data_IF_597406406045
#
_entry.id   IF_597406406045
#
_cell.length_a   1.000
_cell.length_b   1.000
_cell.length_c   1.000
_cell.angle_alpha   90.00
_cell.angle_beta   90.00
_cell.angle_gamma   90.00
#
_symmetry.space_group_name_H-M   'P 1'
#
loop_
_entity.id
_entity.type
_entity.pdbx_description
1 polymer ?
#
# COMPACT_ATOMS: atom_id res chain seq x y z
N UNK A 1 35.01 -9.33 7.03
CA UNK A 1 34.03 -9.84 8.28
C UNK A 1 33.92 -9.08 9.56
N UNK A 2 32.96 -8.06 10.30
CA UNK A 2 33.16 -7.53 11.20
C UNK A 2 33.30 -8.52 13.10
N UNK A 3 34.46 -8.12 13.45
CA UNK A 3 34.74 -8.54 14.56
C UNK A 3 33.62 -8.18 16.45
N UNK A 4 34.07 -8.94 17.09
CA UNK A 4 33.41 -8.85 18.33
C UNK A 4 32.83 -7.68 18.75
N UNK A 5 33.77 -6.77 18.85
CA UNK A 5 34.31 -5.74 19.35
C UNK A 5 33.14 -4.74 19.00
N UNK A 6 33.72 -4.66 17.39
CA UNK A 6 32.66 -3.86 16.52
C UNK A 6 31.37 -4.15 16.38
N UNK A 7 30.81 -5.14 16.72
CA UNK A 7 29.77 -5.71 16.46
C UNK A 7 28.85 -5.28 18.11
N UNK A 8 29.39 -5.25 18.95
CA UNK A 8 28.98 -4.98 20.04
C UNK A 8 28.72 -2.96 20.29
N UNK A 9 29.64 -2.37 19.58
CA UNK A 9 29.87 -1.19 19.48
C UNK A 9 28.58 -0.67 18.91
N UNK A 10 28.00 -1.05 17.09
CA UNK A 10 26.95 -1.43 16.48
C UNK A 10 25.81 -1.44 17.49
N UNK A 11 25.82 -2.25 18.64
CA UNK A 11 24.81 -2.87 19.15
C UNK A 11 24.49 -1.84 19.97
N UNK A 12 25.40 -1.53 20.75
CA UNK A 12 25.48 0.29 21.44
C UNK A 12 24.86 1.03 20.86
N UNK A 13 25.33 1.51 19.76
CA UNK A 13 24.82 3.13 18.73
C UNK A 13 23.63 2.89 18.44
N UNK A 14 23.36 1.39 17.91
CA UNK A 14 21.49 1.51 17.37
C UNK A 14 20.45 1.30 18.97
N UNK A 15 20.96 1.04 20.01
CA UNK A 15 20.19 1.21 21.60
C UNK A 15 19.88 2.74 21.60
N UNK A 16 21.69 3.56 21.38
CA UNK A 16 21.42 5.12 21.74
C UNK A 16 20.15 5.70 20.55
N UNK A 17 20.81 4.97 19.16
CA UNK A 17 19.63 5.45 18.42
C UNK A 17 17.95 5.44 18.13
N UNK A 18 17.51 4.34 18.47
CA UNK A 18 16.63 3.35 18.50
C UNK A 18 15.77 3.15 19.53
N UNK A 19 16.37 2.72 20.54
CA UNK A 19 16.26 2.57 22.35
C UNK A 19 15.17 3.37 22.58
N UNK A 20 14.00 2.90 23.94
CA UNK A 20 13.12 3.55 24.80
C UNK A 20 13.50 4.93 25.13
N UNK A 21 15.05 5.40 25.08
CA UNK A 21 15.43 6.64 25.33
C UNK A 21 16.58 7.06 24.39
N UNK A 22 16.00 7.39 23.26
CA UNK A 22 17.13 7.90 22.06
C UNK A 22 18.13 9.07 22.41
N UNK A 23 18.97 8.76 22.34
CA UNK A 23 20.38 10.66 22.96
C UNK A 23 21.14 10.43 21.83
N UNK A 24 21.15 10.17 20.84
CA UNK A 24 22.11 9.30 19.98
C UNK A 24 21.85 11.63 19.19
N UNK A 25 20.95 11.99 18.62
CA UNK A 25 20.85 13.37 18.68
C UNK A 25 21.57 14.90 19.03
N UNK A 26 21.74 14.12 20.61
CA UNK A 26 22.82 15.00 20.88
C UNK A 26 24.27 14.81 20.58
N UNK A 27 24.77 13.90 19.64
CA UNK A 27 26.22 13.17 19.34
C UNK A 27 26.28 13.03 18.24
N UNK A 28 26.88 13.84 16.86
CA UNK A 28 26.55 13.61 15.74
C UNK A 28 28.07 12.47 15.08
N UNK A 29 28.72 12.82 16.69
CA UNK A 29 30.30 12.28 16.13
C UNK A 29 29.48 10.53 16.17
N UNK A 30 28.60 10.47 17.41
CA UNK A 30 28.37 8.70 17.90
C UNK A 30 27.11 8.47 16.26
N UNK A 31 26.44 9.38 15.84
CA UNK A 31 25.83 9.13 14.59
C UNK A 31 26.17 8.81 13.15
N UNK A 32 27.19 9.76 12.69
CA UNK A 32 28.90 9.68 12.31
C UNK A 32 29.21 7.96 12.17
N UNK A 33 29.86 7.68 13.40
CA UNK A 33 30.10 6.61 13.69
C UNK A 33 29.28 5.00 13.45
N UNK A 34 27.78 5.21 13.97
CA UNK A 34 26.76 4.13 13.70
C UNK A 34 26.70 3.77 12.01
N UNK A 35 26.83 4.89 11.50
CA UNK A 35 26.54 5.04 9.52
C UNK A 35 27.21 4.15 9.21
N UNK A 36 28.93 4.45 9.59
CA UNK A 36 29.73 3.57 9.10
C UNK A 36 30.01 2.55 9.06
N UNK A 37 29.56 1.91 10.35
CA UNK A 37 29.63 0.24 11.20
C UNK A 37 27.92 -0.21 10.60
N UNK A 38 26.81 0.34 10.27
CA UNK A 38 25.83 0.10 9.27
C UNK A 38 26.32 -0.02 8.12
N UNK A 39 27.44 0.48 7.40
CA UNK A 39 27.46 0.33 6.31
C UNK A 39 28.52 -1.20 6.09
N UNK A 40 29.32 -1.40 7.02
CA UNK A 40 30.15 -2.29 6.99
C UNK A 40 29.40 -3.89 6.91
N UNK A 41 28.45 -3.21 8.00
CA UNK A 41 27.30 -4.51 8.55
C UNK A 41 26.81 -4.90 7.28
N UNK A 42 26.36 -4.12 6.31
CA UNK A 42 25.37 -4.84 4.71
C UNK A 42 26.04 -5.73 4.36
N UNK A 43 25.26 -7.17 4.04
CA UNK A 43 26.22 -7.92 3.37
C UNK A 43 26.80 -7.60 2.13
N UNK A 44 28.21 -7.97 1.66
CA UNK A 44 28.39 -7.51 0.42
C UNK A 44 27.89 -7.89 -0.60
N UNK A 45 27.10 -6.86 -1.49
CA UNK A 45 26.29 -7.02 -2.26
C UNK A 45 26.52 -7.54 -3.21
N UNK A 46 26.35 -9.23 -4.04
CA UNK A 46 26.70 -9.80 -4.95
C UNK A 46 27.38 -8.73 -6.25
N UNK A 47 28.41 -9.05 -6.32
CA UNK A 47 28.76 -8.05 -7.93
C UNK A 47 27.82 -8.41 -8.67
N UNK A 48 26.94 -7.43 -8.96
CA UNK A 48 26.39 -7.60 -10.21
C UNK A 48 27.90 -8.09 -11.09
N UNK A 49 27.54 -9.45 -11.78
CA UNK A 49 28.46 -9.60 -12.93
C UNK A 49 27.98 -8.58 -14.04
N UNK A 50 28.03 -7.62 -14.09
CA UNK A 50 28.16 -6.28 -15.28
C UNK A 50 28.68 -6.82 -16.30
N UNK A 51 28.70 -8.03 -16.70
CA UNK A 51 29.23 -8.96 -17.95
C UNK A 51 28.04 -7.81 -18.79
N UNK A 52 27.83 -7.01 -18.82
CA UNK A 52 27.44 -6.18 -20.35
C UNK A 52 28.55 -7.49 -21.64
N UNK A 53 27.69 -8.20 -22.28
CA UNK A 53 28.72 -8.34 -23.44
C UNK A 53 28.47 -7.29 -24.11
N UNK A 54 29.84 -6.45 -24.61
CA UNK A 54 30.18 -5.52 -25.34
C UNK A 54 29.58 -6.38 -26.95
N UNK A 55 28.62 -5.30 -27.96
CA UNK A 55 28.21 -5.61 -28.80
C UNK A 55 29.26 -5.37 -29.15
N UNK A 56 29.48 -6.55 -29.93
CA UNK A 56 30.51 -6.63 -31.25
C UNK A 56 30.20 -5.87 -32.68
N UNK A 57 30.57 -4.97 -33.02
CA UNK A 57 30.14 -4.16 -33.98
C UNK A 57 31.17 -4.82 -35.08
N UNK A 58 30.62 -5.93 -35.29
CA UNK A 58 31.07 -6.77 -36.76
C UNK A 58 30.64 -7.11 -37.86
N UNK A 59 29.91 -5.95 -38.60
CA UNK A 59 30.00 -5.60 -40.49
C UNK A 59 30.08 -6.96 -41.06
N UNK A 60 28.93 -6.82 -41.86
CA UNK A 60 28.14 -7.05 -43.16
C UNK A 60 28.53 -8.44 -43.57
N UNK A 61 27.13 -8.91 -44.12
CA UNK A 61 27.05 -9.25 -46.05
C UNK A 61 25.84 -9.78 -45.48
N UNK A 62 25.62 -8.97 -46.60
CA UNK A 62 24.89 -9.21 -48.10
C UNK A 62 23.54 -10.98 -47.95
N UNK A 63 22.21 -10.59 -48.12
CA UNK A 63 21.56 -11.78 -49.05
C UNK A 63 20.18 -10.91 -48.78
N UNK A 64 19.57 -10.17 -49.64
CA UNK A 64 18.48 -10.55 -50.98
C UNK A 64 18.11 -12.00 -50.79
N UNK A 65 17.01 -12.17 -50.59
CA UNK A 65 15.57 -12.71 -50.97
C UNK A 65 14.30 -12.45 -50.78
N UNK A 66 13.54 -12.42 -52.04
CA UNK A 66 12.39 -11.85 -52.37
C UNK A 66 10.90 -12.25 -51.68
N UNK A 67 10.09 -11.06 -51.69
CA UNK A 67 8.90 -11.78 -50.85
C UNK A 67 8.07 -12.70 -52.06
N UNK A 68 8.00 -13.93 -51.54
CA UNK A 68 7.05 -15.17 -51.97
C UNK A 68 5.47 -15.22 -51.12
N UNK A 69 5.01 -14.57 -52.12
CA UNK A 69 3.18 -14.51 -51.59
C UNK A 69 3.18 -16.37 -51.45
N UNK A 70 2.40 -16.74 -50.91
CA UNK A 70 1.99 -17.58 -50.30
C UNK A 70 0.50 -16.90 -49.62
N UNK A 71 -0.45 -17.30 -50.58
CA UNK A 71 -1.70 -17.47 -50.55
C UNK A 71 -2.29 -19.02 -50.23
N UNK A 72 -2.97 -18.87 -48.81
CA UNK A 72 -3.67 -20.49 -48.52
C UNK A 72 -4.93 -19.56 -48.37
N UNK A 73 -6.30 -20.25 -49.13
CA UNK A 73 -7.09 -20.45 -48.84
C UNK A 73 -8.16 -21.21 -48.22
N UNK A 74 -9.07 -21.45 -47.34
CA UNK A 74 -9.88 -22.49 -47.53
C UNK A 74 -9.68 -23.33 -45.46
N UNK A 75 -10.47 -23.30 -45.01
CA UNK A 75 -12.21 -23.68 -44.82
C UNK A 75 -12.88 -23.08 -43.09
N UNK A 76 -13.83 -22.33 -43.01
CA UNK A 76 -14.22 -22.60 -41.28
C UNK A 76 -14.58 -24.04 -41.38
N UNK A 77 -14.88 -24.11 -40.05
CA UNK A 77 -15.04 -25.54 -39.23
C UNK A 77 -14.86 -25.71 -37.86
N UNK A 78 -15.74 -25.49 -36.77
CA UNK A 78 -17.27 -25.75 -36.10
C UNK A 78 -17.18 -25.01 -35.22
N UNK A 79 -18.94 -24.79 -35.13
CA UNK A 79 -19.63 -23.87 -34.33
C UNK A 79 -20.03 -25.62 -33.19
N UNK A 80 -19.29 -25.14 -31.89
CA UNK A 80 -19.56 -25.75 -30.93
C UNK A 80 -20.68 -25.67 -30.28
N UNK A 81 -21.88 -26.18 -29.88
CA UNK A 81 -23.22 -26.17 -29.81
C UNK A 81 -22.64 -26.21 -27.83
N UNK A 82 -23.78 -25.29 -27.31
CA UNK A 82 -23.65 -24.90 -25.72
C UNK A 82 -24.13 -26.55 -25.00
N UNK A 83 -23.81 -26.87 -23.72
CA UNK A 83 -24.08 -27.79 -23.31
C UNK A 83 -24.73 -27.19 -22.37
N UNK A 84 -26.26 -27.68 -22.41
CA UNK A 84 -27.17 -27.16 -21.38
C UNK A 84 -26.82 -28.53 -20.45
N UNK A 85 -27.32 -28.37 -19.11
CA UNK A 85 -27.74 -28.97 -18.02
C UNK A 85 -26.78 -29.57 -17.17
N UNK A 86 -26.31 -28.71 -15.82
CA UNK A 86 -26.38 -29.43 -14.49
C UNK A 86 -27.71 -28.63 -13.52
N UNK A 87 -28.42 -29.65 -13.23
CA UNK A 87 -29.39 -29.48 -12.25
C UNK A 87 -28.83 -28.89 -10.84
N UNK A 88 -29.79 -28.09 -10.42
CA UNK A 88 -29.17 -27.86 -8.93
C UNK A 88 -29.54 -28.64 -7.68
N UNK A 89 -28.25 -29.59 -7.36
CA UNK A 89 -28.76 -30.08 -6.03
C UNK A 89 -28.82 -29.72 -5.00
N UNK A 90 -30.31 -29.84 -3.96
CA UNK A 90 -30.62 -29.78 -2.63
C UNK A 90 -30.31 -28.70 -2.04
N UNK A 91 -31.17 -27.73 -1.60
CA UNK A 91 -31.28 -27.05 -0.08
C UNK A 91 -31.09 -27.68 0.82
N UNK A 92 -29.26 -27.52 1.98
CA UNK A 92 -29.89 -28.14 3.17
C UNK A 92 -29.85 -27.18 4.25
N UNK A 93 -31.12 -27.72 5.02
CA UNK A 93 -31.41 -26.78 5.93
C UNK A 93 -30.64 -26.71 6.90
N UNK A 94 -31.25 -25.54 7.48
CA UNK A 94 -30.19 -25.04 8.26
C UNK A 94 -30.55 -26.31 10.07
N UNK A 95 -29.17 -26.25 10.39
CA UNK A 95 -28.78 -27.04 11.73
C UNK A 95 -29.05 -25.88 12.63
N UNK A 96 -29.96 -26.27 13.01
CA UNK A 96 -30.26 -25.68 14.98
C UNK A 96 -29.36 -25.79 15.86
N UNK A 97 -28.53 -24.87 16.93
CA UNK A 97 -28.84 -25.36 17.65
C UNK A 97 -26.99 -25.38 18.41
N UNK A 98 -26.32 -24.28 18.37
CA UNK A 98 -24.79 -24.12 19.18
C UNK A 98 -25.23 -22.83 20.46
N UNK A 99 -25.16 -23.51 21.56
CA UNK A 99 -25.57 -22.58 22.67
C UNK A 99 -24.32 -21.70 22.66
N UNK A 100 -24.35 -20.26 23.27
CA UNK A 100 -23.86 -19.29 23.87
C UNK A 100 -22.80 -20.32 25.07
N UNK A 101 -21.71 -20.24 24.79
CA UNK A 101 -21.04 -20.44 26.04
C UNK A 101 -20.42 -19.32 26.38
N UNK A 102 -21.11 -19.00 28.13
CA UNK A 102 -20.63 -18.69 29.04
C UNK A 102 -19.14 -18.24 29.78
N UNK A 103 -18.53 -17.67 29.30
CA UNK A 103 -16.96 -17.75 29.70
C UNK A 103 -16.67 -16.15 30.24
N UNK A 104 -16.49 -16.35 31.46
CA UNK A 104 -15.92 -15.42 32.68
C UNK A 104 -15.90 -14.04 32.19
N UNK A 105 -16.83 -13.26 32.89
CA UNK A 105 -16.34 -12.05 33.23
C UNK A 105 -15.06 -11.67 33.65
N UNK A 106 -14.15 -11.38 33.52
CA UNK A 106 -13.04 -11.01 34.42
C UNK A 106 -13.55 -9.33 35.14
N UNK A 107 -14.00 -9.53 36.39
CA UNK A 107 -13.96 -8.41 37.55
C UNK A 107 -12.61 -7.90 37.18
N UNK A 108 -12.42 -6.14 36.70
CA UNK A 108 -12.04 -5.32 37.37
C UNK A 108 -11.97 -4.55 38.36
N UNK A 109 -10.91 -4.87 39.20
CA UNK A 109 -11.29 -4.51 40.85
C UNK A 109 -11.24 -2.48 40.40
N UNK A 110 -12.40 -1.88 40.73
CA UNK A 110 -12.15 -0.37 40.75
C UNK A 110 -11.41 0.04 41.88
N UNK A 111 -10.18 0.40 41.51
CA UNK A 111 -8.87 1.06 42.02
C UNK A 111 -8.90 2.49 41.92
N UNK A 112 -9.68 3.56 42.33
CA UNK A 112 -9.38 4.64 42.56
C UNK A 112 -7.89 5.28 42.20
N UNK A 113 -8.83 6.50 41.25
CA UNK A 113 -7.62 7.19 41.16
C UNK A 113 -8.25 8.93 41.10
N UNK A 114 -7.86 9.41 42.13
CA UNK A 114 -8.05 10.46 42.31
C UNK A 114 -8.36 11.85 41.74
N UNK A 115 -9.40 11.74 42.09
CA UNK A 115 -9.78 13.93 41.81
C UNK A 115 -8.69 14.88 42.19
N UNK A 116 -8.20 15.81 41.39
CA UNK A 116 -7.76 16.91 41.33
C UNK A 116 -8.11 17.76 40.29
N UNK A 117 -8.79 19.12 39.99
CA UNK A 117 -8.94 20.02 41.11
C UNK A 117 -8.33 21.28 40.74
N UNK A 118 -9.30 21.50 39.83
CA UNK A 118 -9.46 23.50 39.30
C UNK A 118 -8.11 23.93 39.67
N UNK A 119 -7.78 25.04 38.03
CA UNK A 119 -8.03 26.83 38.54
C UNK A 119 -8.41 27.33 37.37
N UNK A 120 -9.11 28.58 37.22
CA UNK A 120 -9.35 29.02 36.04
C UNK A 120 -8.55 30.28 36.05
N UNK A 121 -8.81 31.16 34.81
CA UNK A 121 -8.40 31.94 34.80
C UNK A 121 -8.07 33.00 33.36
N UNK A 122 -9.08 33.70 32.42
CA UNK A 122 -8.57 34.87 32.15
C UNK A 122 -7.46 34.79 30.50
N UNK A 123 -8.32 34.87 29.54
CA UNK A 123 -8.17 36.69 28.67
C UNK A 123 -8.97 36.79 27.49
N UNK A 124 -10.31 37.10 27.53
CA UNK A 124 -10.88 37.71 26.23
C UNK A 124 -9.60 38.98 25.58
N UNK A 125 -9.56 38.89 24.47
CA UNK A 125 -9.12 39.92 23.67
C UNK A 125 -9.20 40.18 22.06
N UNK A 126 -10.30 40.88 22.20
CA UNK A 126 -11.29 41.84 21.22
C UNK A 126 -10.47 42.55 20.09
N UNK A 127 -9.62 42.25 19.02
CA UNK A 127 -8.98 43.06 18.12
C UNK A 127 -9.92 43.30 17.01
N UNK A 128 -10.94 44.25 16.92
CA UNK A 128 -11.62 44.95 15.62
C UNK A 128 -10.73 45.86 15.43
N UNK A 129 -9.87 45.12 13.71
CA UNK A 129 -8.93 45.92 13.43
C UNK A 129 -9.38 45.92 11.80
N UNK A 130 -10.57 47.51 10.98
CA UNK A 130 -10.96 47.05 10.40
C UNK A 130 -10.35 47.22 8.80
N UNK A 131 -10.32 46.54 7.86
CA UNK A 131 -9.35 46.29 7.08
C UNK A 131 -10.75 46.96 6.16
N UNK A 132 -10.28 48.59 4.93
CA UNK A 132 -11.34 48.76 4.25
C UNK A 132 -11.43 47.98 2.72
N UNK A 133 -12.10 47.83 2.62
CA UNK A 133 -13.40 47.46 1.05
C UNK A 133 -12.39 48.13 0.15
N UNK A 134 -11.36 47.64 -0.49
CA UNK A 134 -10.97 48.03 -1.99
C UNK A 134 -11.93 46.99 -3.26
N UNK A 135 -13.08 47.52 -3.90
CA UNK A 135 -14.37 46.68 -4.91
C UNK A 135 -13.07 46.59 -5.72
N UNK A 136 -12.25 45.24 -6.08
CA UNK A 136 -12.00 44.22 -7.15
C UNK A 136 -13.45 43.90 -7.62
N UNK A 137 -13.54 43.93 -8.85
CA UNK A 137 -14.36 43.27 -9.71
C UNK A 137 -13.59 41.77 -9.86
N UNK A 138 -13.90 41.26 -9.26
CA UNK A 138 -13.15 39.33 -9.01
C UNK A 138 -14.04 38.96 -10.24
N UNK A 139 -13.09 39.03 -11.24
CA UNK A 139 -13.47 37.61 -12.29
C UNK A 139 -14.00 36.65 -11.74
N UNK A 140 -15.20 35.78 -12.12
CA UNK A 140 -15.17 34.09 -11.51
C UNK A 140 -13.78 33.42 -11.92
N UNK A 141 -12.80 33.65 -10.93
CA UNK A 141 -11.78 32.71 -11.03
C UNK A 141 -12.67 30.99 -10.85
N UNK A 142 -13.20 30.35 -12.09
CA UNK A 142 -13.32 28.99 -12.44
C UNK A 142 -12.71 28.01 -10.73
N UNK A 143 -13.59 27.86 -10.14
CA UNK A 143 -13.65 27.25 -8.42
C UNK A 143 -12.08 26.75 -8.66
N UNK A 144 -11.81 27.31 -7.19
CA UNK A 144 -10.59 26.68 -6.59
C UNK A 144 -10.75 25.11 -6.61
N UNK A 145 -10.04 24.14 -7.30
CA UNK A 145 -9.90 22.64 -7.25
C UNK A 145 -10.17 22.34 -5.65
N UNK A 146 -10.66 22.03 -5.13
CA UNK A 146 -10.83 21.41 -3.91
C UNK A 146 -9.40 20.60 -4.30
N UNK A 147 -8.73 21.08 -3.10
CA UNK A 147 -7.53 20.43 -2.50
C UNK A 147 -7.98 19.41 -1.52
N UNK A 148 -8.65 18.50 -2.86
CA UNK A 148 -8.79 17.30 -1.96
C UNK A 148 -7.62 16.18 -0.97
N UNK A 149 -7.76 16.54 0.19
CA UNK A 149 -7.26 16.76 1.59
C UNK A 149 -6.27 15.12 0.56
N UNK A 150 -5.01 15.10 0.66
CA UNK A 150 -4.04 14.02 0.23
C UNK A 150 -3.75 13.18 1.68
N UNK A 151 -4.08 11.91 1.66
CA UNK A 151 -4.53 10.89 2.74
C UNK A 151 -2.83 9.86 2.32
N UNK A 152 -1.76 10.15 3.44
CA UNK A 152 -0.94 9.53 3.87
C UNK A 152 -0.95 7.97 4.51
N UNK A 153 -1.25 6.40 4.38
CA UNK A 153 -1.46 5.73 5.29
C UNK A 153 -0.09 5.46 5.59
N UNK A 154 0.26 5.07 6.23
CA UNK A 154 1.59 4.47 6.48
C UNK A 154 1.94 2.75 6.53
N UNK A 155 2.53 2.60 5.84
CA UNK A 155 3.25 0.90 5.78
C UNK A 155 4.35 0.85 6.55
N UNK A 156 3.72 0.09 7.91
CA UNK A 156 4.74 -0.57 8.65
C UNK A 156 5.56 -1.52 7.96
N UNK A 157 6.78 -1.05 7.42
CA UNK A 157 7.88 -2.41 7.29
C UNK A 157 9.17 -2.29 8.29
N UNK A 158 9.19 -3.51 8.54
CA UNK A 158 10.23 -3.79 9.65
C UNK A 158 11.29 -3.12 8.86
N UNK A 159 12.08 -2.20 9.12
CA UNK A 159 13.41 -1.69 9.01
C UNK A 159 14.69 -2.34 9.06
N UNK A 160 14.71 -3.74 9.96
CA UNK A 160 15.47 -3.84 10.71
C UNK A 160 15.68 -5.79 9.65
N UNK A 161 14.94 -6.23 8.71
CA UNK A 161 15.19 -6.88 8.23
C UNK A 161 14.88 -6.71 6.42
N UNK A 162 14.27 -6.06 5.93
CA UNK A 162 13.76 -5.98 4.83
C UNK A 162 12.83 -7.54 4.70
N UNK A 163 12.52 -7.80 5.77
CA UNK A 163 11.17 -9.21 5.57
C UNK A 163 10.46 -8.27 6.45
N UNK A 164 9.16 -8.32 5.16
CA UNK A 164 7.23 -7.89 5.93
C UNK A 164 6.99 -9.15 7.20
N UNK A 165 5.96 -8.32 8.27
CA UNK A 165 5.61 -9.22 9.12
C UNK A 165 4.76 -10.70 8.66
N UNK A 166 5.80 -11.46 9.08
CA UNK A 166 5.19 -12.73 8.83
C UNK A 166 3.99 -13.30 9.43
N UNK A 167 2.72 -12.99 8.74
CA UNK A 167 1.56 -13.12 9.46
C UNK A 167 1.07 -14.49 8.94
N UNK A 168 1.44 -15.63 8.64
CA UNK A 168 0.97 -16.94 8.44
C UNK A 168 -0.06 -17.32 9.66
N UNK A 169 -0.31 -16.45 10.31
CA UNK A 169 -1.29 -16.52 11.55
C UNK A 169 -2.72 -15.27 10.63
N UNK A 170 -2.84 -14.63 9.99
CA UNK A 170 -3.96 -13.81 9.37
C UNK A 170 -5.14 -14.88 8.68
N UNK A 171 -5.66 -15.55 9.52
CA UNK A 171 -6.89 -16.62 8.63
C UNK A 171 -7.80 -15.60 8.11
N UNK A 172 -7.91 -14.31 8.41
CA UNK A 172 -8.46 -13.22 7.67
C UNK A 172 -8.07 -12.23 6.38
N UNK A 173 -7.05 -13.02 5.63
CA UNK A 173 -6.59 -12.31 4.90
C UNK A 173 -7.67 -12.73 3.50
N UNK A 174 -8.21 -11.24 2.84
CA UNK A 174 -8.94 -11.74 1.86
C UNK A 174 -7.99 -12.50 0.51
N UNK A 175 -8.96 -12.75 -0.35
CA UNK A 175 -8.16 -13.68 -1.33
C UNK A 175 -7.75 -12.21 -2.27
N UNK A 176 -6.49 -12.51 -2.38
CA UNK A 176 -5.51 -11.48 -3.25
C UNK A 176 -5.39 -11.99 -4.98
N UNK A 177 -5.85 -11.19 -6.26
CA UNK A 177 -4.97 -11.62 -7.64
C UNK A 177 -3.92 -11.86 -7.70
N UNK A 178 -3.34 -12.89 -7.36
CA UNK A 178 -2.17 -13.43 -7.26
C UNK A 178 -1.78 -14.27 -8.30
N UNK A 179 -0.80 -14.40 -9.02
CA UNK A 179 0.00 -16.07 -9.67
C UNK A 179 0.94 -16.69 -8.57
N UNK A 180 0.76 -17.52 -7.47
CA UNK A 180 1.64 -17.86 -6.44
C UNK A 180 1.16 -18.08 -5.12
N UNK A 181 1.99 -18.04 -4.53
CA UNK A 181 1.60 -17.96 -3.03
C UNK A 181 1.64 -16.90 -2.66
N UNK A 182 1.00 -16.02 -1.46
CA UNK A 182 0.52 -15.23 -0.94
C UNK A 182 2.21 -15.30 0.28
N UNK A 183 3.32 -14.24 0.58
CA UNK A 183 4.22 -14.51 1.31
C UNK A 183 3.68 -14.04 2.37
N UNK A 184 3.32 -12.96 2.21
CA UNK A 184 2.94 -11.56 3.50
C UNK A 184 0.93 -10.84 2.89
N UNK A 185 0.62 -10.84 4.30
CA UNK A 185 0.03 -9.67 3.64
C UNK A 185 -0.57 -8.59 4.78
N UNK A 186 -1.00 -7.62 4.78
CA UNK A 186 -1.15 -6.57 6.32
C UNK A 186 -2.50 -5.80 6.19
N UNK A 187 -3.25 -5.25 7.07
CA UNK A 187 -4.17 -4.57 6.91
C UNK A 187 -4.06 -3.12 7.41
N UNK A 188 -4.45 -2.23 6.34
CA UNK A 188 -3.91 -0.98 6.58
C UNK A 188 -4.99 -0.14 7.59
N UNK A 189 -6.05 -0.45 7.54
CA UNK A 189 -7.46 -0.28 7.99
C UNK A 189 -8.97 0.29 6.91
N UNK A 190 -9.55 1.05 7.30
CA UNK A 190 -11.13 0.89 7.02
C UNK A 190 -10.92 2.88 6.20
N UNK A 191 -10.86 2.95 4.98
CA UNK A 191 -10.88 3.90 3.96
C UNK A 191 -12.35 3.94 3.28
N UNK A 192 -13.54 5.04 3.41
CA UNK A 192 -14.42 5.04 2.80
C UNK A 192 -15.67 3.96 2.64
N UNK A 193 -15.54 3.29 3.62
CA UNK A 193 -16.35 1.44 3.92
C UNK A 193 -15.21 0.46 3.37
N UNK A 194 -14.20 0.77 2.78
CA UNK A 194 -13.36 -0.39 2.35
C UNK A 194 -12.48 -1.02 3.25
N UNK A 195 -11.59 -1.67 3.08
CA UNK A 195 -10.88 -2.42 4.17
C UNK A 195 -9.59 -2.40 2.78
N UNK A 196 -8.28 -1.84 3.55
CA UNK A 196 -7.44 -1.45 2.52
C UNK A 196 -6.16 -2.29 2.81
N UNK A 197 -5.86 -3.40 2.22
CA UNK A 197 -4.92 -4.24 2.62
C UNK A 197 -3.65 -4.31 1.41
N UNK A 198 -2.74 -4.68 1.94
CA UNK A 198 -1.33 -4.56 1.03
C UNK A 198 -0.81 -6.42 1.16
N UNK A 199 0.24 -6.58 0.40
CA UNK A 199 0.72 -8.05 0.36
C UNK A 199 1.88 -8.54 -0.41
N UNK A 200 2.83 -9.13 -0.78
CA UNK A 200 3.51 -9.69 -1.60
C UNK A 200 3.16 -11.36 -1.69
N UNK A 201 3.30 -11.62 -3.08
CA UNK A 201 3.55 -12.83 -3.32
C UNK A 201 5.01 -13.22 -3.99
N UNK A 202 4.98 -14.48 -3.74
CA UNK A 202 6.46 -15.49 -4.06
C UNK A 202 5.57 -15.89 -5.81
N UNK A 203 6.04 -15.07 -6.84
CA UNK A 203 5.24 -15.88 -8.39
C UNK A 203 6.45 -16.30 -9.19
N UNK A 204 7.46 -17.00 -8.21
CA UNK A 204 8.69 -17.36 -8.42
C UNK A 204 9.99 -17.13 -9.01
N UNK A 205 10.15 -16.41 -10.17
CA UNK A 205 11.00 -15.49 -10.49
C UNK A 205 11.12 -14.32 -10.16
N UNK A 206 9.94 -13.38 -9.91
CA UNK A 206 9.69 -11.87 -9.77
C UNK A 206 8.56 -11.99 -8.54
N UNK A 207 8.56 -11.08 -7.43
CA UNK A 207 8.30 -11.13 -6.66
C UNK A 207 7.29 -10.15 -6.63
N UNK A 208 6.25 -9.88 -6.76
CA UNK A 208 5.04 -9.32 -6.76
C UNK A 208 4.24 -8.49 -5.15
N UNK A 209 4.13 -7.18 -5.46
CA UNK A 209 3.55 -6.41 -4.25
C UNK A 209 1.80 -6.01 -5.00
N UNK A 210 1.00 -6.39 -4.17
CA UNK A 210 -0.03 -6.31 -4.28
C UNK A 210 -0.87 -5.40 -3.42
N UNK A 211 -2.00 -4.72 -3.63
CA UNK A 211 -2.23 -3.79 -3.01
C UNK A 211 -4.04 -4.18 -3.19
N UNK A 212 -5.09 -4.28 -2.30
CA UNK A 212 -6.28 -4.49 -2.31
C UNK A 212 -7.12 -3.83 -1.08
N UNK A 213 -8.67 -3.58 -2.45
CA UNK A 213 -9.77 -3.11 -1.31
C UNK A 213 -11.07 -3.87 -1.08
N UNK A 214 -11.42 -4.27 0.03
CA UNK A 214 -12.28 -5.17 -0.05
C UNK A 214 -13.74 -4.35 1.40
N UNK A 215 -14.89 -5.01 1.01
CA UNK A 215 -15.93 -4.02 1.53
C UNK A 215 -16.75 -5.29 2.38
N UNK A 216 -15.95 -6.82 2.33
CA UNK A 216 -16.55 -7.94 2.35
C UNK A 216 -17.11 -8.90 1.72
N UNK A 217 -18.38 -8.17 0.75
CA UNK A 217 -18.66 -8.93 -0.53
C UNK A 217 -17.79 -8.80 -2.01
N UNK A 218 -17.51 -7.72 -1.99
CA UNK A 218 -16.84 -7.31 -3.17
C UNK A 218 -15.21 -6.86 -3.03
N UNK A 219 -14.11 -7.14 -4.02
CA UNK A 219 -12.94 -6.86 -3.94
C UNK A 219 -12.06 -6.21 -5.61
N UNK A 220 -11.24 -4.91 -5.63
CA UNK A 220 -11.03 -4.77 -6.13
C UNK A 220 -9.77 -4.68 -5.78
N UNK A 221 -8.49 -5.06 -6.58
CA UNK A 221 -7.07 -5.52 -6.21
C UNK A 221 -5.96 -5.40 -7.73
N UNK A 222 -4.88 -5.18 -7.37
CA UNK A 222 -4.20 -4.83 -8.61
C UNK A 222 -2.37 -5.55 -7.92
N UNK A 223 -1.68 -6.54 -8.13
CA UNK A 223 -0.72 -6.90 -8.01
C UNK A 223 0.14 -6.34 -9.25
N UNK A 224 1.36 -6.65 -9.53
CA UNK A 224 2.62 -5.62 -10.03
C UNK A 224 4.33 -6.03 -9.75
N UNK A 225 4.85 -6.59 -10.35
CA UNK A 225 6.31 -6.49 -9.81
C UNK A 225 6.92 -5.30 -9.19
N UNK A 226 7.79 -6.12 -8.34
CA UNK A 226 8.34 -4.89 -7.12
C UNK A 226 9.18 -3.67 -7.84
N UNK A 227 9.94 -3.72 -9.50
CA UNK A 227 9.72 -2.72 -10.21
C UNK A 227 8.71 -2.06 -10.61
N UNK A 228 7.70 -2.37 -11.02
CA UNK A 228 6.65 -1.54 -11.36
C UNK A 228 6.22 -0.73 -9.94
N UNK A 229 6.01 -1.07 -8.68
CA UNK A 229 5.45 -0.65 -7.56
C UNK A 229 6.38 0.63 -7.40
N UNK A 230 7.43 0.55 -7.44
CA UNK A 230 8.91 1.64 -7.22
C UNK A 230 8.38 2.81 -8.35
N UNK A 231 8.31 2.51 -9.69
CA UNK A 231 7.47 3.47 -10.75
C UNK A 231 5.96 3.92 -10.25
N UNK A 232 5.71 3.86 -8.93
CA UNK A 232 4.13 3.84 -9.08
C UNK A 232 3.10 3.30 -9.61
N UNK A 233 3.33 2.34 -10.55
CA UNK A 233 2.02 1.69 -11.24
C UNK A 233 1.13 0.87 -10.29
N UNK A 234 1.78 0.77 -9.19
CA UNK A 234 0.43 -0.15 -8.28
C UNK A 234 -0.34 0.92 -7.63
N UNK A 235 -1.77 1.21 -8.59
CA UNK A 235 -2.39 1.64 -8.30
C UNK A 235 -4.25 1.25 -8.40
N UNK A 236 -4.89 1.40 -7.52
CA UNK A 236 -6.38 0.84 -7.40
C UNK A 236 -7.30 1.91 -6.94
N UNK A 237 -8.39 2.12 -7.85
CA UNK A 237 -9.31 3.30 -8.31
C UNK A 237 -10.40 2.27 -7.41
N UNK A 238 -11.91 3.69 -6.44
CA UNK A 238 -12.61 3.11 -6.56
C UNK A 238 -13.70 3.96 -7.01
N UNK A 239 -14.58 3.75 -8.01
CA UNK A 239 -15.16 4.92 -8.30
C UNK A 239 -16.53 5.50 -7.47
N UNK A 240 -17.25 6.46 -7.86
CA UNK A 240 -18.01 6.97 -6.71
C UNK A 240 -19.50 5.99 -6.35
N UNK A 241 -19.27 5.55 -7.08
CA UNK A 241 -20.99 4.39 -7.35
C UNK A 241 -20.60 2.98 -6.12
N UNK A 242 -19.38 2.98 -6.06
CA UNK A 242 -19.11 1.97 -5.24
C UNK A 242 -18.81 2.81 -3.84
N UNK A 243 -18.72 3.87 -3.71
CA UNK A 243 -18.76 4.53 -1.66
C UNK A 243 -19.93 4.56 -1.48
N UNK A 244 -20.78 4.51 -0.28
CA UNK A 244 -21.93 4.70 0.21
C UNK A 244 -21.85 6.17 0.15
N UNK A 245 -23.26 6.82 -0.01
CA UNK A 245 -23.37 8.26 0.13
C UNK A 245 -22.67 8.98 1.20
N UNK A 246 -23.31 8.53 2.26
CA UNK A 246 -22.39 8.68 3.88
C UNK A 246 -20.99 8.46 4.20
N UNK A 247 -20.39 7.56 3.40
CA UNK A 247 -18.80 7.64 3.21
C UNK A 247 -18.16 8.74 2.49
N UNK A 248 -18.64 8.82 1.43
CA UNK A 248 -18.51 9.62 0.16
C UNK A 248 -16.98 11.16 0.90
N UNK A 249 -15.97 10.96 0.43
CA UNK A 249 -15.13 12.69 0.66
C UNK A 249 -16.57 13.81 0.22
N UNK A 250 -16.14 14.76 1.11
CA UNK A 250 -16.61 15.96 0.91
C UNK A 250 -16.45 16.42 -0.48
N UNK A 251 -17.45 16.64 -1.03
CA UNK A 251 -17.14 17.26 -2.64
C UNK A 251 -17.00 16.78 -3.60
N UNK A 252 -17.05 15.19 -3.31
CA UNK A 252 -16.78 13.90 -4.57
C UNK A 252 -17.91 14.00 -5.55
N UNK A 253 -17.62 14.17 -6.54
CA UNK A 253 -18.43 14.15 -8.22
C UNK A 253 -18.73 12.67 -8.37
N UNK A 254 -20.04 12.54 -9.38
CA UNK A 254 -20.18 11.46 -10.10
C UNK A 254 -19.24 11.03 -10.68
N UNK A 255 -18.08 11.71 -11.39
CA UNK A 255 -17.12 11.34 -12.48
C UNK A 255 -15.84 10.99 -11.78
N UNK A 256 -15.77 11.65 -10.61
CA UNK A 256 -14.51 11.51 -9.63
C UNK A 256 -14.77 9.44 -9.29
N UNK A 257 -12.85 9.76 -8.42
CA UNK A 257 -12.85 8.27 -8.14
C UNK A 257 -11.80 8.55 -7.09
N UNK A 258 -12.16 7.72 -6.05
CA UNK A 258 -10.74 7.76 -4.97
C UNK A 258 -9.59 6.94 -5.42
N UNK A 259 -8.20 7.09 -5.15
CA UNK A 259 -7.53 6.37 -5.97
C UNK A 259 -6.13 6.18 -5.01
N UNK A 260 -6.13 4.79 -4.40
CA UNK A 260 -4.60 3.96 -3.49
C UNK A 260 -3.49 4.14 -4.66
N UNK A 261 -1.98 4.53 -4.16
CA UNK A 261 -1.30 4.26 -5.00
C UNK A 261 -0.04 3.51 -3.82
N UNK A 262 0.12 2.88 -3.86
CA UNK A 262 1.53 2.40 -3.24
C UNK A 262 2.58 3.02 -3.66
N UNK A 263 3.71 3.97 -3.50
CA UNK A 263 4.81 4.14 -3.91
C UNK A 263 5.95 3.48 -3.31
N UNK A 264 7.72 3.77 -4.04
CA UNK A 264 8.54 3.30 -2.91
C UNK A 264 8.81 4.12 -1.43
N UNK A 265 8.06 5.17 -0.95
CA UNK A 265 8.57 5.80 0.34
C UNK A 265 7.72 5.34 1.50
N UNK A 266 6.94 3.91 1.00
CA UNK A 266 6.76 3.44 2.04
C UNK A 266 5.44 4.03 2.54
N UNK A 267 4.26 4.44 1.83
CA UNK A 267 3.22 5.08 2.26
C UNK A 267 2.35 4.54 0.97
N UNK A 268 1.23 4.32 1.11
CA UNK A 268 -0.40 4.13 0.57
C UNK A 268 -0.82 5.54 0.73
N UNK A 269 -0.68 6.55 -0.84
CA UNK A 269 -0.86 7.87 -0.98
C UNK A 269 -2.92 7.56 -1.67
N UNK A 270 -3.76 8.31 -0.99
CA UNK A 270 -5.03 8.23 -0.99
C UNK A 270 -5.53 9.45 -1.68
N UNK A 271 -5.92 9.63 -3.03
CA UNK A 271 -6.09 10.65 -3.22
C UNK A 271 -7.90 11.28 -4.17
N UNK A 272 -8.66 12.08 -4.07
CA UNK A 272 -9.01 12.11 -5.00
C UNK A 272 -9.46 12.38 -6.34
N UNK A 273 -9.69 12.02 -7.60
CA UNK A 273 -9.17 12.30 -8.59
C UNK A 273 -10.18 11.84 -9.44
N UNK A 274 -10.43 12.88 -10.61
CA UNK A 274 -11.51 12.96 -11.95
C UNK A 274 -11.03 11.78 -12.88
N UNK A 275 -11.89 10.90 -13.34
CA UNK A 275 -11.06 9.65 -14.23
C UNK A 275 -9.98 10.39 -15.25
N UNK A 276 -8.77 9.28 -15.25
CA UNK A 276 -8.00 10.23 -16.41
C UNK A 276 -8.97 9.76 -17.80
N UNK A 277 -9.40 10.73 -18.44
CA UNK A 277 -9.46 10.44 -20.07
C UNK A 277 -8.20 9.83 -20.26
N UNK A 278 -8.42 8.45 -20.96
CA UNK A 278 -7.65 7.86 -22.00
C UNK A 278 -7.63 8.52 -23.48
#
# INVERSE_FOLDING_TARGET
MMDAATRDELTELRRRAYGPAPDIDADPEALARLTELEDLALPARPEQTSAVPEPEESARAVAVSEPETSRVSGAPVAEVAPVAGVTPVAEVAPVAGSTPVAGSRRRIPPGRWGIAGVVAAGVATLMVAGFLTSGGVASPQAGSALDAAEIHVPVMIMASTGGYVDLSTIESAPDFPIRGAMSWAQPLGEHYGWSLWIGGADAGRRDQSCLLLTDGERTRGRCVSLDARTQGELVVSLPFDRIAPERRPTGMTPDQSVRFTWSENGFVTVVVRAPETL
#
